data_IF_251261191398
#
_entry.id   IF_251261191398
#
_cell.length_a   1.000
_cell.length_b   1.000
_cell.length_c   1.000
_cell.angle_alpha   90.00
_cell.angle_beta   90.00
_cell.angle_gamma   90.00
#
_symmetry.space_group_name_H-M   'P 1'
#
loop_
_entity.id
_entity.type
_entity.pdbx_description
1 polymer ?
#
# COMPACT_ATOMS: atom_id res chain seq x y z
N UNK A 1 29.59 31.40 -19.58
CA UNK A 1 29.21 32.41 -20.69
C UNK A 1 27.95 32.11 -21.49
N UNK A 2 28.72 31.60 -22.48
CA UNK A 2 27.76 31.11 -23.90
C UNK A 2 27.03 30.39 -23.62
N UNK A 3 26.52 29.61 -22.94
CA UNK A 3 25.36 28.37 -22.30
C UNK A 3 24.16 29.02 -21.40
N UNK A 4 24.90 30.07 -20.96
CA UNK A 4 23.86 30.64 -19.99
C UNK A 4 22.98 31.34 -21.40
N UNK A 5 23.75 32.51 -22.31
CA UNK A 5 23.15 33.42 -23.21
C UNK A 5 22.10 32.22 -24.38
N UNK A 6 22.63 31.12 -24.76
CA UNK A 6 22.32 30.30 -25.39
C UNK A 6 20.43 30.10 -24.72
N UNK A 7 20.79 29.91 -23.20
CA UNK A 7 19.42 29.19 -22.40
C UNK A 7 18.63 30.27 -22.54
N UNK A 8 18.59 31.80 -21.96
CA UNK A 8 18.10 33.07 -22.25
C UNK A 8 17.39 33.35 -23.69
N UNK A 9 18.13 32.77 -24.67
CA UNK A 9 17.80 33.22 -25.85
C UNK A 9 16.59 31.83 -26.14
N UNK A 10 16.69 30.96 -25.62
CA UNK A 10 15.51 29.90 -25.55
C UNK A 10 14.18 30.18 -24.76
N UNK A 11 13.86 31.12 -23.84
CA UNK A 11 12.95 31.70 -23.33
C UNK A 11 11.61 31.97 -24.46
N UNK A 12 10.55 31.76 -23.64
CA UNK A 12 9.33 31.97 -24.65
C UNK A 12 9.47 33.42 -25.06
N UNK A 13 9.08 33.82 -26.09
CA UNK A 13 9.20 34.87 -26.53
C UNK A 13 8.21 36.18 -25.37
N UNK A 14 7.89 36.24 -25.39
CA UNK A 14 6.93 37.16 -23.73
C UNK A 14 7.91 37.44 -22.67
N UNK A 15 8.49 36.50 -22.58
CA UNK A 15 9.26 35.99 -21.48
C UNK A 15 10.76 36.95 -21.48
N UNK A 16 10.98 36.81 -23.23
CA UNK A 16 12.23 37.10 -23.42
C UNK A 16 12.15 38.39 -23.78
N UNK A 17 10.96 39.29 -24.19
CA UNK A 17 10.75 41.03 -24.68
C UNK A 17 10.67 41.76 -22.98
N UNK A 18 9.90 40.64 -22.17
CA UNK A 18 10.36 41.60 -20.80
C UNK A 18 11.67 41.60 -20.17
N UNK A 19 12.36 40.43 -20.34
CA UNK A 19 13.93 40.29 -20.16
C UNK A 19 14.76 41.50 -20.57
N UNK A 20 14.40 41.73 -21.92
CA UNK A 20 15.38 42.73 -22.77
C UNK A 20 14.63 44.12 -22.64
N UNK A 21 13.62 44.43 -22.20
CA UNK A 21 13.45 45.69 -21.18
C UNK A 21 13.35 46.12 -19.97
N UNK A 22 13.80 45.04 -18.92
CA UNK A 22 14.78 44.88 -17.87
C UNK A 22 16.13 45.41 -18.24
N UNK A 23 16.91 44.06 -18.86
CA UNK A 23 18.14 44.60 -19.82
C UNK A 23 18.71 46.37 -19.86
N UNK A 24 17.42 47.20 -20.61
CA UNK A 24 17.33 48.02 -20.84
C UNK A 24 17.94 49.21 -19.76
N UNK A 25 16.38 48.90 -19.27
CA UNK A 25 16.76 49.79 -17.84
C UNK A 25 18.01 49.51 -16.83
N UNK A 26 18.52 48.44 -16.93
CA UNK A 26 19.55 48.36 -16.35
C UNK A 26 20.90 49.27 -16.73
N UNK A 27 20.96 49.00 -18.14
CA UNK A 27 21.82 49.60 -18.55
C UNK A 27 21.80 51.09 -18.72
N UNK A 28 20.82 51.89 -18.97
CA UNK A 28 20.20 53.33 -18.27
C UNK A 28 20.43 53.42 -16.70
N UNK A 29 20.63 52.77 -16.20
CA UNK A 29 20.59 52.93 -14.22
C UNK A 29 19.47 53.26 -14.05
N UNK A 30 18.60 52.97 -14.77
CA UNK A 30 17.04 53.06 -13.94
C UNK A 30 16.19 52.29 -13.44
N UNK A 31 16.81 51.10 -12.93
CA UNK A 31 15.76 49.88 -11.66
C UNK A 31 16.46 50.52 -10.60
N UNK A 32 15.47 49.84 -9.46
CA UNK A 32 15.21 50.32 -8.31
C UNK A 32 16.51 49.88 -7.26
N UNK A 33 17.15 50.65 -6.86
CA UNK A 33 18.00 50.58 -6.20
C UNK A 33 19.45 50.73 -6.57
N UNK A 34 19.29 51.01 -7.58
CA UNK A 34 20.55 50.49 -8.36
C UNK A 34 21.60 51.61 -8.27
N UNK A 35 22.68 51.15 -8.12
CA UNK A 35 23.66 52.58 -7.63
C UNK A 35 25.08 52.33 -8.60
N UNK A 36 25.05 53.40 -9.44
CA UNK A 36 26.30 53.25 -10.45
C UNK A 36 27.81 54.02 -9.83
N UNK A 37 28.38 53.13 -10.25
CA UNK A 37 29.80 53.84 -9.76
C UNK A 37 30.38 54.83 -10.91
N UNK A 38 31.42 55.42 -10.40
CA UNK A 38 32.11 56.17 -11.37
C UNK A 38 32.40 55.56 -12.52
N UNK A 39 32.68 54.07 -12.93
CA UNK A 39 32.93 53.30 -14.08
C UNK A 39 31.61 53.26 -15.05
N UNK A 40 30.47 52.58 -14.35
CA UNK A 40 29.24 52.41 -15.01
C UNK A 40 29.06 54.01 -15.44
N UNK A 41 28.51 54.63 -14.69
CA UNK A 41 28.83 56.05 -15.68
C UNK A 41 29.81 56.43 -16.81
N UNK A 42 30.83 55.99 -16.96
CA UNK A 42 31.67 56.19 -17.81
C UNK A 42 30.99 54.89 -19.23
N UNK A 43 31.33 54.00 -18.66
CA UNK A 43 30.78 52.81 -19.81
C UNK A 43 29.51 51.88 -19.83
N UNK A 44 28.56 52.25 -18.83
CA UNK A 44 27.61 51.56 -18.70
C UNK A 44 27.53 50.28 -17.89
N UNK A 45 26.39 50.21 -16.85
CA UNK A 45 26.60 49.02 -15.94
C UNK A 45 26.66 48.10 -16.62
N UNK A 46 27.46 47.17 -16.06
CA UNK A 46 28.07 45.61 -16.65
C UNK A 46 26.54 44.65 -15.53
N UNK A 47 25.84 44.24 -16.57
CA UNK A 47 24.72 43.16 -15.84
C UNK A 47 25.30 41.78 -16.27
N UNK A 48 25.80 40.75 -15.58
CA UNK A 48 26.47 40.07 -15.17
C UNK A 48 25.37 38.65 -15.63
N UNK A 49 25.72 37.77 -16.61
CA UNK A 49 24.39 37.05 -16.87
C UNK A 49 24.32 35.83 -16.05
N UNK A 50 24.62 35.57 -14.70
CA UNK A 50 24.63 34.45 -13.71
C UNK A 50 23.37 35.29 -12.70
N UNK A 51 23.15 36.67 -13.05
CA UNK A 51 22.11 37.09 -12.31
C UNK A 51 20.46 36.59 -12.68
N UNK A 52 20.55 36.26 -14.34
CA UNK A 52 19.34 35.76 -14.41
C UNK A 52 19.45 33.78 -14.71
N UNK A 53 20.03 33.09 -14.16
CA UNK A 53 20.72 31.81 -14.09
C UNK A 53 19.00 31.07 -13.49
N UNK A 54 18.86 31.43 -12.84
CA UNK A 54 17.31 31.41 -12.01
C UNK A 54 16.14 31.39 -13.40
N UNK A 55 16.05 32.00 -13.95
CA UNK A 55 15.12 32.12 -14.54
C UNK A 55 14.72 31.01 -16.16
N UNK A 56 15.68 30.63 -16.09
CA UNK A 56 16.42 29.16 -16.94
C UNK A 56 15.26 28.12 -16.62
N UNK A 57 14.95 27.77 -15.10
CA UNK A 57 14.30 26.49 -15.20
C UNK A 57 12.85 27.31 -14.20
N UNK A 58 12.63 28.34 -14.37
CA UNK A 58 10.97 28.96 -13.83
C UNK A 58 10.19 28.38 -15.11
N UNK A 59 8.96 28.66 -14.93
CA UNK A 59 7.47 28.46 -15.80
C UNK A 59 7.43 29.98 -16.32
N UNK A 60 7.20 30.24 -17.75
CA UNK A 60 6.98 31.46 -18.22
C UNK A 60 6.32 32.63 -17.53
N UNK A 61 5.03 32.21 -16.67
CA UNK A 61 4.33 32.85 -16.29
C UNK A 61 4.98 33.78 -14.67
N UNK A 62 5.61 32.78 -13.95
CA UNK A 62 6.51 32.94 -12.92
C UNK A 62 7.64 33.79 -13.38
N UNK A 63 8.72 34.14 -14.63
CA UNK A 63 9.61 34.02 -15.16
C UNK A 63 9.52 36.11 -15.12
N UNK A 64 7.79 36.04 -16.01
CA UNK A 64 7.38 37.30 -16.68
C UNK A 64 6.67 38.20 -15.26
N UNK A 65 6.25 37.48 -14.33
CA UNK A 65 5.69 38.52 -13.10
C UNK A 65 6.90 38.57 -12.32
N UNK A 66 8.07 37.86 -12.53
CA UNK A 66 9.35 38.29 -11.47
C UNK A 66 10.49 39.48 -12.31
N UNK A 67 10.08 39.39 -13.33
CA UNK A 67 11.21 40.37 -13.84
C UNK A 67 10.05 41.74 -14.18
N UNK A 68 8.81 41.93 -14.45
CA UNK A 68 7.63 42.91 -14.25
C UNK A 68 7.66 43.72 -12.98
N UNK A 69 8.28 42.97 -11.94
CA UNK A 69 8.29 43.91 -10.63
C UNK A 69 9.36 43.86 -10.47
N UNK A 70 9.98 43.92 -11.25
CA UNK A 70 11.80 44.73 -11.13
C UNK A 70 11.91 46.15 -12.08
N UNK A 71 11.04 45.76 -13.16
CA UNK A 71 10.31 46.93 -14.20
C UNK A 71 10.20 47.75 -13.23
N UNK A 72 8.78 47.79 -12.81
CA UNK A 72 7.74 48.43 -12.37
C UNK A 72 8.48 49.20 -10.62
N UNK A 73 10.15 48.74 -10.25
CA UNK A 73 10.62 48.91 -9.21
C UNK A 73 9.81 48.14 -7.72
N UNK A 74 8.85 47.50 -7.98
CA UNK A 74 8.53 46.74 -6.46
C UNK A 74 9.24 46.37 -5.90
N UNK A 75 10.55 45.38 -6.91
CA UNK A 75 11.61 44.81 -6.31
C UNK A 75 13.35 45.38 -6.95
N UNK A 76 14.05 45.41 -5.91
CA UNK A 76 15.66 45.24 -6.43
C UNK A 76 16.17 44.30 -6.67
N UNK A 77 17.36 44.34 -7.99
CA UNK A 77 17.65 43.34 -8.33
C UNK A 77 18.30 42.13 -7.40
N UNK A 78 18.69 42.78 -5.80
CA UNK A 78 19.30 41.80 -5.25
C UNK A 78 17.72 40.63 -4.92
N UNK A 79 17.08 41.29 -4.25
CA UNK A 79 15.64 40.82 -4.19
C UNK A 79 15.11 39.89 -5.24
N UNK A 80 15.57 40.01 -6.77
CA UNK A 80 15.30 39.46 -7.32
C UNK A 80 15.85 37.66 -7.60
N UNK A 81 17.22 38.21 -7.52
CA UNK A 81 18.06 37.13 -6.94
C UNK A 81 17.78 36.44 -5.93
N UNK A 82 17.54 36.87 -4.71
CA UNK A 82 16.81 35.91 -3.53
C UNK A 82 15.33 35.47 -3.93
N UNK A 83 14.90 36.10 -4.78
CA UNK A 83 13.03 35.65 -4.87
C UNK A 83 13.41 34.55 -6.11
N UNK A 84 14.16 34.55 -7.23
CA UNK A 84 13.98 34.01 -8.51
C UNK A 84 14.92 32.46 -7.86
N UNK A 85 15.60 32.39 -6.68
CA UNK A 85 16.26 31.09 -5.85
C UNK A 85 14.96 30.63 -5.75
N UNK A 86 14.27 31.34 -4.59
CA UNK A 86 13.11 30.73 -3.81
C UNK A 86 12.02 30.16 -4.93
N UNK A 87 11.42 30.70 -5.98
CA UNK A 87 10.75 30.00 -6.91
C UNK A 87 11.13 28.85 -7.30
N UNK A 88 12.81 28.81 -7.74
CA UNK A 88 13.07 27.53 -8.31
C UNK A 88 12.92 26.87 -7.44
N UNK A 89 12.98 26.65 -6.22
CA UNK A 89 13.22 25.69 -4.93
C UNK A 89 11.43 25.35 -4.55
N UNK A 90 10.71 26.16 -4.66
CA UNK A 90 9.35 26.07 -4.44
C UNK A 90 8.55 24.93 -5.89
N UNK A 91 9.38 25.25 -7.16
CA UNK A 91 8.51 24.08 -8.11
C UNK A 91 9.42 23.09 -8.37
N UNK A 92 10.60 22.66 -7.26
CA UNK A 92 11.19 21.47 -7.14
C UNK A 92 10.34 21.11 -6.10
N UNK A 93 9.57 21.86 -4.92
CA UNK A 93 8.83 20.84 -3.63
C UNK A 93 7.40 20.65 -4.77
N UNK A 94 7.22 21.51 -5.55
CA UNK A 94 5.42 20.97 -6.10
C UNK A 94 5.81 20.14 -6.80
N UNK A 95 7.17 19.77 -7.82
CA UNK A 95 7.21 18.48 -8.14
C UNK A 95 7.29 17.20 -7.56
N UNK A 96 7.69 17.26 -6.53
CA UNK A 96 8.39 16.20 -5.18
C UNK A 96 6.97 16.22 -4.10
N UNK A 97 6.38 17.28 -4.24
CA UNK A 97 4.83 17.04 -3.63
C UNK A 97 3.74 16.28 -4.79
N UNK A 98 3.88 16.62 -6.15
CA UNK A 98 2.74 15.91 -7.06
C UNK A 98 3.05 14.49 -6.25
N UNK A 99 4.66 13.99 -6.78
CA UNK A 99 5.33 12.56 -6.50
C UNK A 99 5.05 11.66 -5.70
N UNK A 100 5.03 12.46 -4.87
CA UNK A 100 4.14 11.80 -3.33
C UNK A 100 2.69 11.89 -3.36
N UNK A 101 2.21 12.53 -3.85
CA UNK A 101 0.63 12.21 -3.92
C UNK A 101 0.26 11.66 -5.18
N UNK A 102 1.40 11.04 -5.54
CA UNK A 102 0.62 10.74 -6.97
C UNK A 102 -0.33 11.50 -8.64
N UNK A 103 -0.36 12.68 -7.55
CA UNK A 103 -0.98 13.10 -8.62
C UNK A 103 -0.30 14.11 -10.44
N UNK A 104 -0.71 13.69 -11.32
CA UNK A 104 -0.20 14.27 -12.49
C UNK A 104 -0.06 15.57 -12.77
N UNK A 105 -1.31 16.68 -12.26
CA UNK A 105 -0.79 17.84 -12.49
C UNK A 105 -1.15 18.80 -11.38
N UNK A 106 -0.34 20.07 -11.26
CA UNK A 106 -0.01 20.87 -10.38
C UNK A 106 -1.77 21.51 -10.06
N UNK A 107 -2.50 21.68 -11.40
CA UNK A 107 -3.70 22.26 -11.29
C UNK A 107 -4.91 21.48 -10.19
N UNK A 108 -4.29 20.31 -10.48
CA UNK A 108 -5.39 19.01 -9.78
C UNK A 108 -4.97 19.13 -8.12
N UNK A 109 -3.84 18.90 -7.76
CA UNK A 109 -3.53 19.52 -6.64
C UNK A 109 -3.98 20.62 -6.08
N UNK A 110 -4.03 22.11 -6.70
CA UNK A 110 -4.25 22.85 -5.89
C UNK A 110 -6.16 23.02 -5.58
N UNK A 111 -6.61 22.15 -6.68
CA UNK A 111 -8.13 21.90 -6.07
C UNK A 111 -8.49 21.10 -5.00
N UNK A 112 -7.60 19.42 -4.98
CA UNK A 112 -7.68 18.72 -4.10
C UNK A 112 -6.98 19.40 -2.31
N UNK A 113 -6.25 20.32 -2.52
CA UNK A 113 -5.22 20.98 -1.18
C UNK A 113 -5.40 22.37 -1.38
N UNK A 114 -6.35 23.16 -1.69
CA UNK A 114 -6.39 24.63 -1.76
C UNK A 114 -5.29 25.18 -0.61
N UNK A 115 -5.55 24.43 0.58
CA UNK A 115 -5.10 25.58 1.88
C UNK A 115 -3.03 24.95 1.64
N UNK A 116 -3.03 23.88 1.38
CA UNK A 116 -1.46 23.64 1.29
C UNK A 116 -0.90 23.20 0.15
N UNK A 117 -1.32 23.90 -0.85
CA UNK A 117 -0.61 24.50 -2.12
C UNK A 117 -0.40 25.50 -2.22
N UNK A 118 -1.12 26.55 -1.39
CA UNK A 118 -0.44 28.20 -1.24
C UNK A 118 0.86 28.41 -1.47
N UNK A 119 1.49 29.41 -1.73
CA UNK A 119 2.82 29.67 -1.71
C UNK A 119 3.70 29.61 -0.12
N UNK A 120 2.79 30.28 0.68
CA UNK A 120 3.36 30.00 2.01
C UNK A 120 3.89 28.70 2.70
N UNK A 121 2.99 27.78 2.43
CA UNK A 121 3.10 26.07 2.92
C UNK A 121 4.33 25.41 2.40
N UNK A 122 4.24 26.23 0.74
CA UNK A 122 5.89 25.25 0.06
C UNK A 122 6.95 26.06 0.38
N UNK A 123 6.94 27.22 0.59
CA UNK A 123 8.17 28.11 1.60
C UNK A 123 8.80 27.00 2.70
N UNK A 124 7.83 26.67 3.36
CA UNK A 124 8.26 26.43 4.23
C UNK A 124 9.43 24.86 3.85
N UNK A 125 9.06 24.07 3.03
CA UNK A 125 9.59 22.98 2.79
C UNK A 125 10.73 23.30 1.32
N UNK A 126 10.70 24.74 0.89
CA UNK A 126 11.44 25.02 -0.39
C UNK A 126 12.81 25.29 0.92
N UNK A 127 13.30 25.80 1.79
CA UNK A 127 14.24 25.88 2.97
C UNK A 127 15.27 25.01 3.23
N UNK A 128 14.47 23.65 2.50
CA UNK A 128 15.41 22.76 3.59
C UNK A 128 16.21 22.14 2.33
N UNK A 129 17.13 20.91 2.47
CA UNK A 129 18.07 21.01 1.19
C UNK A 129 17.48 19.44 0.16
N UNK A 130 17.02 20.28 -0.90
CA UNK A 130 15.89 19.74 -1.83
C UNK A 130 16.82 18.77 -3.03
N UNK A 131 18.38 17.89 -2.11
CA UNK A 131 19.02 16.73 -2.73
C UNK A 131 18.06 15.36 -2.98
N UNK A 132 17.35 14.98 -1.63
CA UNK A 132 16.58 14.01 -1.73
C UNK A 132 15.27 14.79 -1.17
N UNK A 133 13.85 13.87 -0.99
CA UNK A 133 12.56 14.42 -0.43
C UNK A 133 12.89 14.67 0.51
N UNK A 134 12.76 15.36 1.70
CA UNK A 134 12.52 15.73 2.66
C UNK A 134 11.57 15.09 3.60
N UNK A 135 11.72 14.68 5.17
CA UNK A 135 11.01 13.97 5.48
C UNK A 135 10.02 14.69 5.98
N UNK A 136 10.03 15.85 6.22
CA UNK A 136 8.78 16.65 6.97
C UNK A 136 8.21 16.78 5.45
N UNK A 137 8.79 16.79 4.50
CA UNK A 137 7.41 17.25 3.19
C UNK A 137 6.66 15.59 2.71
N UNK A 138 7.32 14.68 3.50
CA UNK A 138 6.84 12.78 3.33
C UNK A 138 5.48 13.12 4.21
N UNK A 139 5.89 13.54 5.37
CA UNK A 139 4.88 13.33 6.63
C UNK A 139 3.56 14.10 6.10
N UNK A 140 4.13 15.46 5.88
CA UNK A 140 3.15 16.23 5.69
C UNK A 140 2.33 15.93 4.31
N UNK A 141 2.95 15.57 3.23
CA UNK A 141 1.63 14.63 2.35
C UNK A 141 0.91 13.41 2.16
N UNK A 142 1.55 12.56 3.83
CA UNK A 142 1.12 11.14 3.76
C UNK A 142 -0.29 12.13 5.26
N UNK A 143 -0.14 12.90 5.63
CA UNK A 143 -1.24 13.40 6.51
C UNK A 143 -2.12 13.79 5.00
N UNK A 144 -2.03 14.72 3.69
CA UNK A 144 -3.38 14.89 3.10
C UNK A 144 -3.98 13.36 2.53
N UNK A 145 -3.18 12.40 2.24
CA UNK A 145 -3.94 11.43 2.20
C UNK A 145 -4.80 10.97 2.74
N UNK A 146 -4.62 10.86 4.47
CA UNK A 146 -5.40 10.19 5.15
C UNK A 146 -6.54 11.04 5.16
N UNK A 147 -6.28 12.98 4.87
CA UNK A 147 -7.50 13.44 4.97
C UNK A 147 -8.24 13.60 3.51
N UNK A 148 -7.99 13.07 2.89
CA UNK A 148 -8.53 13.21 1.82
C UNK A 148 -8.75 11.47 0.91
N UNK A 149 -8.28 10.73 1.69
CA UNK A 149 -9.26 9.16 1.97
C UNK A 149 -10.47 9.22 2.82
N UNK A 150 -11.16 10.96 3.48
CA UNK A 150 -12.12 11.06 4.17
C UNK A 150 -12.11 10.83 5.56
N UNK A 151 -10.98 10.59 6.30
CA UNK A 151 -10.98 10.23 7.81
C UNK A 151 -11.16 8.86 7.96
N UNK A 152 -11.85 7.91 6.94
CA UNK A 152 -11.35 7.00 6.75
C UNK A 152 -9.87 6.49 6.97
N UNK A 153 -8.89 6.67 8.06
CA UNK A 153 -8.11 5.76 8.55
C UNK A 153 -8.77 4.54 8.16
N UNK A 154 -8.00 4.04 7.25
CA UNK A 154 -7.70 2.37 7.09
C UNK A 154 -8.12 1.61 8.55
N UNK A 155 -9.15 1.67 9.15
CA UNK A 155 -9.18 0.92 10.12
C UNK A 155 -8.45 0.03 9.66
N UNK A 156 -7.37 -0.49 10.31
CA UNK A 156 -6.63 -2.13 10.49
C UNK A 156 -7.03 -2.30 11.33
N UNK A 157 -8.59 -3.14 10.95
CA UNK A 157 -9.50 -4.01 11.57
C UNK A 157 -8.35 -4.96 11.82
N UNK A 158 -7.64 -4.59 13.52
CA UNK A 158 -6.69 -5.48 13.99
C UNK A 158 -7.47 -6.60 14.94
N UNK A 159 -7.28 -7.58 14.74
CA UNK A 159 -7.37 -9.00 15.13
C UNK A 159 -7.12 -9.21 16.42
N UNK A 160 -7.41 -9.20 17.67
CA UNK A 160 -6.69 -9.75 18.81
C UNK A 160 -6.33 -11.46 18.66
N UNK A 161 -5.76 -11.88 18.83
CA UNK A 161 -5.61 -13.60 18.76
C UNK A 161 -5.31 -13.74 20.48
N UNK A 162 -5.16 -15.00 20.37
CA UNK A 162 -3.99 -15.47 21.82
C UNK A 162 -2.78 -14.90 22.10
N UNK A 163 -2.38 -14.57 23.19
CA UNK A 163 -1.39 -13.84 24.02
C UNK A 163 -1.23 -12.23 23.54
N UNK A 164 -2.35 -11.67 23.13
CA UNK A 164 -2.20 -10.88 22.95
C UNK A 164 -1.64 -10.29 21.52
N UNK A 165 -1.09 -11.32 20.83
CA UNK A 165 -1.00 -10.82 18.98
C UNK A 165 -1.61 -10.42 18.16
N UNK A 166 -1.52 -9.51 17.70
CA UNK A 166 -2.23 -8.72 16.52
C UNK A 166 -2.08 -9.68 15.16
N UNK A 167 -3.52 -9.56 14.22
CA UNK A 167 -3.62 -9.94 12.68
C UNK A 167 -4.35 -8.77 12.24
N UNK A 168 -3.93 -8.49 10.82
CA UNK A 168 -3.70 -7.23 10.19
C UNK A 168 -4.18 -8.11 8.75
N UNK A 169 -5.62 -7.82 8.09
CA UNK A 169 -5.60 -7.70 6.72
C UNK A 169 -5.62 -6.61 6.52
N UNK A 170 -4.95 -6.72 4.99
CA UNK A 170 -4.02 -5.91 4.17
C UNK A 170 -4.65 -6.02 2.80
N UNK A 171 -5.26 -5.10 1.95
CA UNK A 171 -5.64 -4.70 0.59
C UNK A 171 -4.61 -4.86 -0.29
N UNK A 172 -4.36 -5.55 -1.52
CA UNK A 172 -3.46 -4.97 -2.38
C UNK A 172 -3.88 -4.84 -2.88
N UNK A 173 -3.24 -3.69 -4.33
CA UNK A 173 -3.21 -3.73 -5.83
C UNK A 173 -3.30 -5.01 -6.10
N UNK A 174 -3.71 -5.64 -7.15
CA UNK A 174 -3.61 -7.17 -8.17
C UNK A 174 -3.00 -8.07 -8.12
N UNK A 175 -1.45 -7.65 -7.31
CA UNK A 175 -0.37 -8.58 -7.55
C UNK A 175 0.18 -8.01 -6.33
N UNK A 176 0.28 -9.22 -5.20
CA UNK A 176 1.34 -9.37 -4.23
C UNK A 176 2.54 -9.00 -4.37
N UNK A 177 3.33 -9.49 -5.33
CA UNK A 177 4.44 -9.36 -5.62
C UNK A 177 4.59 -7.66 -5.65
N UNK A 178 3.61 -6.89 -6.01
CA UNK A 178 3.55 -5.38 -6.07
C UNK A 178 3.23 -4.61 -4.62
N UNK A 179 3.54 -5.80 -4.02
CA UNK A 179 3.26 -5.31 -1.94
C UNK A 179 3.85 -4.08 -1.87
N UNK A 180 3.32 -2.56 -1.38
CA UNK A 180 4.49 -1.59 -1.35
C UNK A 180 4.38 -1.85 0.28
N UNK A 181 5.64 -2.26 0.70
CA UNK A 181 6.13 -2.68 2.14
C UNK A 181 6.62 -1.38 2.78
N UNK A 182 6.83 -0.28 2.14
CA UNK A 182 6.48 1.22 3.00
C UNK A 182 5.50 1.09 3.95
N UNK A 183 4.03 0.85 2.77
CA UNK A 183 3.04 1.09 2.91
C UNK A 183 2.52 0.35 4.56
N UNK A 184 2.96 -0.75 4.36
CA UNK A 184 2.63 -2.23 5.30
C UNK A 184 3.32 -1.61 6.61
N UNK A 185 4.39 -1.18 6.33
CA UNK A 185 5.59 -0.48 7.53
C UNK A 185 4.91 0.36 8.38
N UNK A 186 4.36 1.10 7.55
CA UNK A 186 3.62 2.35 7.99
C UNK A 186 2.12 1.59 8.74
N UNK A 187 1.41 0.87 8.60
CA UNK A 187 0.45 0.08 8.98
C UNK A 187 0.26 -0.58 9.95
N UNK A 188 2.05 -1.06 9.93
CA UNK A 188 2.33 -2.01 10.66
C UNK A 188 3.66 -1.64 11.46
N UNK A 189 4.05 -0.83 12.41
CA UNK A 189 5.41 -0.71 12.18
C UNK A 189 5.90 -1.78 13.65
N UNK A 190 5.26 -2.04 14.03
CA UNK A 190 5.46 -3.71 14.94
C UNK A 190 5.88 -4.98 14.04
N UNK A 191 5.87 -5.03 12.73
CA UNK A 191 6.28 -6.11 11.39
C UNK A 191 8.05 -5.75 11.51
N UNK A 192 8.42 -7.04 12.22
CA UNK A 192 10.02 -7.64 11.94
C UNK A 192 10.42 -8.13 10.99
N UNK A 193 9.50 -8.49 9.90
CA UNK A 193 9.64 -9.61 9.28
C UNK A 193 8.75 -10.84 9.55
N UNK A 194 8.42 -12.09 8.68
CA UNK A 194 7.60 -13.32 8.81
C UNK A 194 8.48 -14.51 8.86
N UNK A 195 8.38 -14.99 10.06
CA UNK A 195 9.13 -16.07 10.44
C UNK A 195 8.53 -17.80 9.97
N UNK A 196 7.22 -17.35 9.27
CA UNK A 196 6.64 -17.84 8.52
C UNK A 196 5.65 -17.23 6.95
N UNK A 197 6.11 -17.39 5.76
CA UNK A 197 5.33 -16.74 4.59
C UNK A 197 4.73 -18.29 4.29
N UNK A 198 3.16 -18.04 3.72
CA UNK A 198 2.43 -18.72 3.33
C UNK A 198 1.93 -18.46 2.16
N UNK A 199 2.24 -18.79 0.60
CA UNK A 199 1.97 -18.57 -0.53
C UNK A 199 1.00 -19.81 -0.68
N UNK A 200 -0.10 -19.19 -1.16
CA UNK A 200 -1.09 -20.04 -1.67
C UNK A 200 -1.39 -19.50 -3.04
N UNK A 201 -0.74 -20.26 -3.85
CA UNK A 201 -0.35 -20.20 -5.56
C UNK A 201 -1.82 -19.44 -6.04
N UNK A 202 -1.60 -18.53 -6.66
CA UNK A 202 -2.58 -18.16 -7.80
C UNK A 202 -2.72 -19.06 -9.43
N UNK A 203 -3.98 -19.19 -8.97
CA UNK A 203 -3.75 -20.60 -10.50
C UNK A 203 -3.31 -19.51 -11.74
N UNK A 204 -3.57 -18.24 -11.75
CA UNK A 204 -3.35 -17.66 -13.12
C UNK A 204 -1.07 -17.27 -12.93
N UNK A 205 -0.72 -17.75 -11.57
CA UNK A 205 0.91 -17.06 -11.57
C UNK A 205 1.99 -18.75 -12.11
N UNK A 206 2.44 -18.20 -12.92
CA UNK A 206 3.65 -18.53 -13.61
C UNK A 206 4.50 -19.12 -12.19
N UNK A 207 5.40 -19.93 -12.51
CA UNK A 207 6.59 -20.53 -11.95
C UNK A 207 7.84 -19.06 -11.82
N UNK A 208 7.79 -18.25 -12.77
CA UNK A 208 8.48 -17.15 -12.54
C UNK A 208 8.12 -15.89 -11.46
N UNK A 209 6.95 -16.14 -11.56
CA UNK A 209 6.20 -14.87 -10.54
C UNK A 209 6.13 -15.40 -8.91
N UNK A 210 6.38 -16.50 -8.80
CA UNK A 210 6.67 -17.49 -7.52
C UNK A 210 7.83 -16.94 -7.01
N UNK A 211 9.08 -17.03 -8.23
CA UNK A 211 10.60 -16.56 -7.95
C UNK A 211 10.83 -15.12 -7.44
N UNK A 212 9.61 -14.44 -8.44
CA UNK A 212 10.03 -12.91 -8.20
C UNK A 212 9.57 -12.84 -6.83
N UNK A 213 8.10 -13.43 -6.13
CA UNK A 213 7.72 -13.22 -5.12
C UNK A 213 8.67 -13.25 -3.88
N UNK A 214 9.24 -14.80 -4.00
CA UNK A 214 10.19 -15.73 -3.05
C UNK A 214 11.73 -14.24 -2.89
N UNK A 215 12.19 -13.89 -3.90
CA UNK A 215 13.14 -13.10 -3.74
C UNK A 215 12.58 -11.57 -3.17
N UNK A 216 11.45 -11.02 -3.57
CA UNK A 216 11.13 -10.25 -2.51
C UNK A 216 10.68 -10.06 -1.09
N UNK A 217 10.04 -11.38 -0.81
CA UNK A 217 9.97 -11.73 0.58
C UNK A 217 10.61 -11.99 1.73
N UNK A 218 11.83 -12.70 0.93
CA UNK A 218 13.30 -12.62 1.52
C UNK A 218 13.83 -11.32 1.97
N UNK A 219 14.00 -10.25 0.74
CA UNK A 219 14.95 -8.86 0.83
C UNK A 219 14.20 -8.28 1.70
N UNK A 220 13.00 -8.39 2.30
CA UNK A 220 12.17 -8.20 3.16
C UNK A 220 12.69 -8.12 4.52
N UNK A 221 12.82 -9.56 4.61
CA UNK A 221 12.78 -10.08 5.83
C UNK A 221 14.51 -10.14 6.54
N UNK A 222 15.19 -10.23 5.51
CA UNK A 222 16.84 -9.69 5.22
C UNK A 222 16.81 -8.45 5.62
N UNK A 223 16.18 -7.09 4.95
CA UNK A 223 16.17 -5.91 5.67
C UNK A 223 15.72 -5.83 7.11
N UNK A 224 14.61 -6.57 7.50
CA UNK A 224 14.60 -6.25 9.19
C UNK A 224 15.30 -7.08 9.99
N UNK A 225 16.59 -7.83 9.10
CA UNK A 225 17.10 -8.60 10.29
C UNK A 225 17.21 -10.07 10.37
N UNK A 226 15.57 -10.67 9.55
CA UNK A 226 15.35 -12.17 9.87
C UNK A 226 16.15 -12.52 9.18
N UNK A 227 17.24 -13.60 9.47
CA UNK A 227 18.29 -14.40 8.98
C UNK A 227 17.08 -15.95 8.84
N UNK A 228 16.54 -16.39 9.87
CA UNK A 228 15.79 -17.43 10.23
C UNK A 228 14.40 -17.28 9.77
N UNK A 229 13.96 -17.71 8.62
CA UNK A 229 12.41 -18.05 8.01
C UNK A 229 11.88 -19.06 7.16
N UNK A 230 10.49 -19.46 6.41
CA UNK A 230 10.35 -20.06 5.54
C UNK A 230 9.71 -19.85 5.00
N UNK A 231 9.49 -20.42 3.27
CA UNK A 231 8.54 -20.09 2.75
C UNK A 231 7.83 -21.81 2.42
N UNK A 232 6.55 -21.63 2.83
CA UNK A 232 5.47 -22.78 2.18
C UNK A 232 4.52 -22.17 0.94
N UNK A 233 5.05 -22.61 -0.52
CA UNK A 233 3.95 -22.13 -1.57
C UNK A 233 2.77 -23.82 -1.60
N UNK A 234 1.83 -23.42 -1.41
CA UNK A 234 0.77 -24.14 -1.85
C UNK A 234 0.45 -24.04 -3.27
N UNK A 235 0.08 -25.59 -3.50
CA UNK A 235 -0.11 -25.45 -4.89
C UNK A 235 -0.73 -26.98 -5.88
N UNK A 236 -0.95 -27.02 -6.98
CA UNK A 236 -1.01 -28.26 -7.62
C UNK A 236 -0.11 -29.44 -7.35
N UNK A 237 -0.39 -31.00 -6.86
CA UNK A 237 0.93 -31.65 -6.91
C UNK A 237 1.45 -31.69 -8.42
N UNK A 238 0.77 -31.96 -9.46
CA UNK A 238 1.71 -31.84 -10.57
C UNK A 238 3.22 -30.57 -10.54
N UNK A 239 2.50 -29.13 -10.08
CA UNK A 239 3.49 -27.93 -10.09
C UNK A 239 4.66 -28.21 -8.68
N UNK A 240 4.70 -29.09 -7.97
CA UNK A 240 4.95 -29.18 -7.06
C UNK A 240 6.78 -28.93 -6.87
N UNK A 241 7.27 -29.90 -8.20
CA UNK A 241 8.66 -30.63 -8.73
C UNK A 241 9.15 -29.06 -9.58
N UNK A 242 7.97 -28.37 -10.32
CA UNK A 242 8.50 -27.66 -10.91
C UNK A 242 9.04 -25.88 -10.18
N UNK A 243 7.87 -26.12 -8.62
CA UNK A 243 8.22 -25.07 -7.76
C UNK A 243 9.06 -25.27 -7.19
N UNK A 244 9.43 -26.67 -6.80
CA UNK A 244 10.57 -26.39 -5.74
C UNK A 244 12.53 -26.17 -6.78
N UNK A 245 12.30 -26.48 -7.83
CA UNK A 245 13.64 -26.16 -8.24
C UNK A 245 13.59 -24.35 -8.70
N UNK A 246 12.52 -23.68 -9.10
CA UNK A 246 12.12 -22.53 -9.19
C UNK A 246 12.62 -21.54 -7.74
N UNK A 247 12.33 -22.12 -6.80
CA UNK A 247 12.61 -21.55 -5.54
C UNK A 247 14.10 -21.63 -5.38
N UNK A 248 14.35 -23.06 -5.44
CA UNK A 248 16.36 -23.50 -5.13
C UNK A 248 17.01 -22.51 -6.07
N UNK A 249 16.76 -22.78 -7.17
CA UNK A 249 17.44 -21.00 -8.13
C UNK A 249 17.34 -19.77 -7.59
N UNK A 250 16.61 -19.26 -6.76
CA UNK A 250 16.63 -18.04 -5.82
C UNK A 250 17.98 -18.06 -5.19
N UNK A 251 18.43 -19.37 -4.99
CA UNK A 251 19.91 -19.38 -4.23
C UNK A 251 19.63 -18.74 -2.66
N UNK A 252 18.28 -18.08 -2.15
CA UNK A 252 18.18 -17.64 -1.11
C UNK A 252 18.02 -18.55 0.12
N UNK A 253 17.53 -20.04 -0.15
CA UNK A 253 17.12 -20.80 0.66
C UNK A 253 17.80 -21.92 0.88
N UNK A 254 18.29 -22.61 2.10
CA UNK A 254 19.51 -23.59 2.45
C UNK A 254 19.07 -24.81 2.29
N UNK A 255 17.70 -25.34 2.36
CA UNK A 255 17.06 -26.63 2.19
C UNK A 255 15.36 -25.90 1.39
N UNK A 256 15.05 -26.46 0.12
CA UNK A 256 13.98 -26.94 -0.34
C UNK A 256 13.07 -28.19 -1.03
N UNK A 257 12.16 -28.03 -0.17
CA UNK A 257 11.56 -29.93 0.15
C UNK A 257 10.22 -29.72 -0.95
N UNK A 258 9.67 -31.29 -0.98
CA UNK A 258 8.43 -31.57 -1.85
C UNK A 258 7.98 -32.26 -0.72
N UNK A 259 6.85 -31.52 -0.34
CA UNK A 259 5.81 -32.02 0.83
C UNK A 259 4.91 -31.94 0.20
N UNK A 260 3.79 -32.91 0.94
CA UNK A 260 1.61 -33.02 -0.01
C UNK A 260 1.30 -32.38 1.72
N UNK A 261 0.23 -32.13 1.23
CA UNK A 261 -0.73 -32.10 2.48
C UNK A 261 -2.33 -33.12 1.94
N UNK A 262 -3.14 -34.09 2.79
CA UNK A 262 -3.55 -35.03 2.57
C UNK A 262 -4.83 -33.73 3.40
N UNK A 263 -6.29 -34.14 2.80
CA UNK A 263 -7.32 -33.98 2.94
C UNK A 263 -8.65 -34.69 3.33
N UNK A 264 -8.59 -36.41 4.13
CA UNK A 264 -8.80 -37.45 3.89
C UNK A 264 -10.84 -36.67 3.85
N UNK A 265 -11.57 -37.85 2.77
CA UNK A 265 -12.59 -37.69 3.03
C UNK A 265 -13.40 -36.55 1.81
N UNK A 266 -12.86 -35.86 1.21
CA UNK A 266 -12.80 -35.05 0.10
C UNK A 266 -14.05 -35.95 -0.84
N UNK A 267 -15.02 -35.13 -0.63
CA UNK A 267 -15.88 -35.83 -1.17
C UNK A 267 -15.70 -35.54 -3.07
N UNK A 268 -15.24 -36.60 -3.64
CA UNK A 268 -15.02 -36.28 -5.33
C UNK A 268 -16.16 -36.19 -6.12
N UNK A 269 -16.51 -35.91 -6.94
CA UNK A 269 -17.69 -35.96 -7.82
C UNK A 269 -17.81 -37.13 -8.95
N UNK A 270 -16.13 -37.02 -8.93
CA UNK A 270 -15.61 -37.82 -10.32
C UNK A 270 -14.92 -39.22 -10.37
N UNK A 271 -15.49 -39.76 -9.08
CA UNK A 271 -14.95 -41.47 -8.99
C UNK A 271 -13.30 -42.02 -9.00
N UNK A 272 -12.67 -40.62 -9.06
CA UNK A 272 -11.01 -40.29 -8.48
C UNK A 272 -10.75 -39.65 -7.45
N UNK A 273 -11.09 -40.18 -6.71
CA UNK A 273 -11.33 -40.26 -4.76
C UNK A 273 -9.64 -39.09 -4.09
N UNK A 274 -8.43 -40.21 -4.61
CA UNK A 274 -7.32 -40.04 -4.33
C UNK A 274 -6.33 -39.06 -4.66
N UNK A 275 -6.68 -38.58 -6.36
CA UNK A 275 -6.12 -37.42 -6.87
C UNK A 275 -6.55 -36.00 -6.53
N UNK A 276 -7.70 -36.24 -5.71
CA UNK A 276 -8.44 -34.90 -5.21
C UNK A 276 -7.95 -34.53 -4.15
N UNK A 277 -8.05 -35.31 -2.98
CA UNK A 277 -7.39 -35.29 -1.33
C UNK A 277 -5.87 -34.78 -0.83
N UNK A 278 -5.10 -34.99 -2.33
CA UNK A 278 -3.91 -34.54 -2.13
C UNK A 278 -3.66 -33.55 -2.62
N UNK A 279 -2.74 -32.80 -2.06
CA UNK A 279 -2.29 -31.43 -2.85
C UNK A 279 -0.72 -31.30 -2.54
N UNK A 280 -0.21 -30.22 -3.37
CA UNK A 280 1.44 -29.81 -3.31
C UNK A 280 1.66 -28.63 -2.36
N UNK A 281 2.86 -28.95 -1.41
CA UNK A 281 3.33 -27.99 -1.18
C UNK A 281 4.81 -27.88 -1.07
N UNK A 282 5.25 -26.66 -1.62
CA UNK A 282 6.94 -26.55 -1.80
C UNK A 282 7.30 -25.86 -0.31
N UNK A 283 8.42 -26.32 0.20
CA UNK A 283 8.64 -26.02 1.79
C UNK A 283 10.73 -25.43 1.63
N UNK A 284 10.60 -24.20 2.00
CA UNK A 284 11.63 -23.43 1.56
C UNK A 284 12.19 -22.93 2.87
N UNK A 285 13.34 -23.62 3.49
CA UNK A 285 14.10 -23.10 4.83
C UNK A 285 14.93 -22.21 4.31
N UNK A 286 15.31 -21.29 4.87
CA UNK A 286 16.09 -20.46 5.12
C UNK A 286 16.72 -20.40 6.91
N UNK A 287 17.93 -20.78 6.95
CA UNK A 287 19.03 -21.53 7.71
C UNK A 287 18.30 -22.58 8.46
N UNK A 288 18.94 -24.10 8.53
CA UNK A 288 18.79 -25.23 8.87
C UNK A 288 18.07 -25.10 9.91
N UNK A 289 16.66 -25.59 9.92
CA UNK A 289 16.01 -25.77 11.13
C UNK A 289 15.67 -27.54 11.00
N UNK A 290 16.09 -28.20 12.08
CA UNK A 290 14.94 -29.12 12.21
C UNK A 290 13.58 -29.07 12.08
N UNK A 291 13.02 -29.52 11.17
CA UNK A 291 11.46 -29.79 11.11
C UNK A 291 10.47 -30.54 12.30
N UNK A 292 10.10 -30.51 12.99
CA UNK A 292 9.53 -31.02 13.72
C UNK A 292 7.78 -30.93 13.80
N UNK A 293 6.86 -31.79 12.97
CA UNK A 293 6.10 -31.71 13.32
C UNK A 293 5.40 -32.25 14.65
N UNK A 294 4.00 -31.84 14.43
CA UNK A 294 2.94 -31.97 16.30
C UNK A 294 2.84 -33.05 16.72
N UNK A 295 2.72 -34.29 15.53
CA UNK A 295 2.76 -35.15 15.72
C UNK A 295 4.13 -36.44 15.46
N UNK A 296 5.54 -35.42 15.89
CA UNK A 296 6.68 -36.43 16.12
C UNK A 296 7.03 -36.87 14.63
N UNK A 297 6.01 -36.65 13.50
CA UNK A 297 6.44 -37.30 12.17
C UNK A 297 7.34 -36.56 11.67
N UNK A 298 8.66 -37.40 11.02
CA UNK A 298 9.43 -36.63 9.61
C UNK A 298 8.85 -36.97 8.60
N UNK A 299 7.61 -37.35 7.91
CA UNK A 299 6.58 -37.79 6.85
C UNK A 299 7.37 -36.20 6.26
N UNK A 300 6.75 -36.16 5.18
CA UNK A 300 6.54 -34.76 4.10
C UNK A 300 5.30 -34.89 3.81
N UNK A 301 4.59 -35.07 4.38
CA UNK A 301 3.19 -35.73 4.51
C UNK A 301 2.16 -34.97 5.53
N UNK A 302 1.30 -33.87 5.62
CA UNK A 302 0.39 -32.93 6.87
C UNK A 302 -0.79 -34.18 6.29
N UNK A 303 -1.16 -34.38 7.13
CA UNK A 303 -2.44 -35.01 7.01
C UNK A 303 -3.76 -33.50 7.90
N UNK A 304 -4.56 -33.33 7.21
CA UNK A 304 -5.17 -32.21 7.61
C UNK A 304 -6.93 -32.66 8.09
N UNK A 305 -7.84 -31.92 9.24
CA UNK A 305 -9.18 -32.31 9.02
C UNK A 305 -9.95 -31.68 7.97
N UNK A 306 -10.54 -32.21 7.38
CA UNK A 306 -11.88 -31.52 6.15
C UNK A 306 -12.48 -30.56 7.47
N UNK A 307 -12.56 -29.52 6.98
CA UNK A 307 -13.39 -28.61 7.81
C UNK A 307 -14.45 -28.14 6.99
N UNK A 308 -15.69 -27.40 7.41
CA UNK A 308 -16.77 -26.74 6.38
C UNK A 308 -16.29 -25.79 5.42
N UNK A 309 -16.48 -25.49 4.48
CA UNK A 309 -16.29 -24.17 3.64
C UNK A 309 -16.67 -23.13 4.49
N UNK A 310 -16.48 -22.06 4.50
CA UNK A 310 -16.87 -20.30 5.08
C UNK A 310 -18.55 -20.36 3.53
N UNK A 311 -19.20 -20.22 4.68
CA UNK A 311 -20.64 -19.88 3.84
C UNK A 311 -21.26 -18.45 4.09
N UNK A 312 -21.52 -17.54 2.84
CA UNK A 312 -22.14 -16.48 3.43
C UNK A 312 -23.67 -15.90 2.81
N UNK A 313 -24.73 -15.61 3.93
CA UNK A 313 -25.72 -16.30 3.04
C UNK A 313 -26.34 -17.08 2.31
N UNK A 314 -25.84 -18.20 2.96
CA UNK A 314 -26.24 -19.59 2.36
C UNK A 314 -25.07 -20.27 0.68
N UNK A 315 -23.97 -19.26 0.41
CA UNK A 315 -23.47 -19.64 -0.25
C UNK A 315 -21.60 -19.58 -0.06
N UNK A 316 -21.27 -20.75 -0.69
CA UNK A 316 -19.68 -20.68 -0.65
C UNK A 316 -18.82 -19.43 -0.47
N UNK A 317 -18.53 -18.96 -0.31
CA UNK A 317 -17.15 -17.79 -0.27
C UNK A 317 -16.02 -18.28 -1.42
N UNK A 318 -15.50 -19.08 -0.56
CA UNK A 318 -14.51 -19.88 -1.38
C UNK A 318 -14.17 -21.05 -1.59
N UNK A 319 -13.92 -21.75 -2.74
CA UNK A 319 -14.27 -23.29 -2.57
C UNK A 319 -12.60 -23.70 -2.90
N UNK A 320 -11.74 -22.88 -2.82
CA UNK A 320 -10.20 -23.36 -2.94
C UNK A 320 -10.02 -23.09 -1.19
N UNK A 321 -10.87 -23.19 -0.05
CA UNK A 321 -10.46 -22.40 0.89
C UNK A 321 -9.77 -23.62 1.97
N UNK A 322 -8.37 -23.42 2.29
CA UNK A 322 -7.12 -24.44 3.17
C UNK A 322 -8.14 -24.82 4.46
N UNK A 323 -8.22 -25.84 4.98
CA UNK A 323 -8.15 -25.96 6.10
C UNK A 323 -7.31 -25.21 7.08
N UNK A 324 -8.04 -25.04 8.60
CA UNK A 324 -7.23 -24.29 9.54
C UNK A 324 -6.33 -25.43 10.07
N UNK A 325 -6.64 -26.13 9.98
CA UNK A 325 -5.59 -27.40 10.73
C UNK A 325 -4.63 -27.57 9.57
N UNK A 326 -4.34 -27.42 8.57
CA UNK A 326 -2.98 -27.04 7.72
C UNK A 326 -2.64 -26.06 7.80
N UNK A 327 -2.62 -24.74 8.37
CA UNK A 327 -2.27 -24.10 8.88
C UNK A 327 -1.73 -24.13 10.33
N UNK A 328 -2.28 -24.46 11.42
CA UNK A 328 -2.14 -24.79 12.61
C UNK A 328 -0.86 -25.47 12.85
N UNK A 329 -1.09 -26.53 11.66
CA UNK A 329 0.71 -27.47 11.78
C UNK A 329 2.02 -27.58 11.40
N UNK A 330 1.52 -26.10 9.93
CA UNK A 330 2.85 -25.48 9.57
C UNK A 330 3.13 -24.30 10.90
N UNK A 331 2.22 -23.12 11.15
CA UNK A 331 2.55 -22.04 12.14
C UNK A 331 3.57 -22.78 13.31
N UNK A 332 2.53 -23.95 14.25
CA UNK A 332 3.38 -24.29 15.26
C UNK A 332 4.87 -25.68 15.50
N UNK A 333 5.17 -25.78 13.70
CA UNK A 333 6.09 -26.15 13.74
C UNK A 333 7.21 -25.39 12.89
N UNK A 334 7.04 -24.37 11.83
CA UNK A 334 7.60 -23.59 11.72
C UNK A 334 7.69 -22.14 12.41
N UNK A 335 6.70 -21.68 13.63
CA UNK A 335 7.29 -20.59 14.23
C UNK A 335 7.38 -20.94 15.52
N UNK A 336 7.52 -19.75 16.55
CA UNK A 336 7.75 -19.86 17.58
C UNK A 336 6.55 -18.86 18.42
N UNK A 337 5.73 -18.66 19.24
CA UNK A 337 4.44 -17.74 19.72
C UNK A 337 5.08 -16.31 20.02
N UNK A 338 4.28 -15.58 19.44
CA UNK A 338 4.99 -14.03 19.17
C UNK A 338 5.48 -13.81 17.79
N UNK A 339 5.76 -14.60 17.17
CA UNK A 339 6.28 -14.31 15.66
C UNK A 339 5.51 -14.44 14.82
N UNK A 340 5.85 -13.47 13.74
CA UNK A 340 4.81 -13.28 12.71
C UNK A 340 4.76 -14.19 11.73
N UNK A 341 3.80 -14.49 11.33
CA UNK A 341 3.17 -15.20 10.05
C UNK A 341 2.40 -13.99 9.09
N UNK A 342 3.11 -14.68 7.73
CA UNK A 342 2.33 -13.95 6.47
C UNK A 342 1.65 -14.78 5.67
N UNK A 343 0.75 -14.39 5.34
CA UNK A 343 -0.32 -15.16 4.49
C UNK A 343 -0.40 -14.14 2.97
N UNK A 344 0.25 -14.57 2.12
CA UNK A 344 0.39 -13.74 0.81
C UNK A 344 -0.49 -13.83 -0.05
N UNK A 345 -2.23 -14.65 0.18
CA UNK A 345 -3.17 -14.79 -0.53
C UNK A 345 -3.95 -15.35 0.17
N UNK A 346 -4.34 -14.70 1.23
CA UNK A 346 -5.85 -15.35 2.17
C UNK A 346 -6.74 -15.89 2.09
N UNK A 347 -7.27 -15.17 1.16
CA UNK A 347 -8.75 -16.10 1.00
C UNK A 347 -9.87 -15.56 1.79
N UNK A 348 -10.43 -16.32 2.39
CA UNK A 348 -11.14 -16.55 3.82
C UNK A 348 -10.92 -15.94 5.02
N UNK A 349 -9.54 -15.85 4.68
CA UNK A 349 -8.61 -15.48 6.12
C UNK A 349 -7.67 -16.80 7.21
N UNK A 350 -8.48 -18.23 6.91
CA UNK A 350 -8.20 -18.88 6.99
C UNK A 350 -6.43 -18.64 8.01
N UNK A 351 -5.24 -18.14 7.33
CA UNK A 351 -4.02 -17.93 7.74
C UNK A 351 -4.08 -17.04 8.80
N UNK A 352 -4.48 -16.18 8.75
CA UNK A 352 -4.50 -15.39 10.44
C UNK A 352 -4.97 -15.73 11.03
N UNK A 353 -6.40 -16.52 10.78
CA UNK A 353 -7.30 -16.76 12.55
C UNK A 353 -6.14 -18.07 12.51
N UNK A 354 -5.27 -18.74 12.06
CA UNK A 354 -4.75 -19.78 12.42
C UNK A 354 -3.34 -19.54 13.59
N UNK A 355 -2.84 -18.28 12.82
CA UNK A 355 -2.08 -17.74 13.59
C UNK A 355 -2.55 -17.01 14.94
N UNK A 356 -3.41 -16.12 14.69
CA UNK A 356 -4.06 -15.58 16.04
C UNK A 356 -4.42 -17.09 17.20
N UNK A 357 -5.15 -18.20 16.87
CA UNK A 357 -5.26 -18.98 17.82
C UNK A 357 -3.94 -19.89 18.20
N UNK A 358 -2.64 -20.14 17.59
CA UNK A 358 -1.49 -20.30 17.57
C UNK A 358 -0.62 -19.46 18.87
N UNK A 359 -0.95 -17.98 18.72
CA UNK A 359 -0.45 -16.58 19.69
C UNK A 359 0.57 -16.57 18.47
N UNK A 360 0.59 -16.27 17.37
CA UNK A 360 1.04 -15.52 16.22
C UNK A 360 0.90 -14.59 16.05
N UNK A 361 1.81 -13.11 15.45
CA UNK A 361 1.23 -12.20 14.94
C UNK A 361 1.33 -12.61 13.09
N UNK A 362 0.08 -11.64 12.68
CA UNK A 362 -0.22 -12.03 11.23
C UNK A 362 -0.94 -10.60 10.51
N UNK A 363 0.03 -10.92 8.93
CA UNK A 363 -0.46 -10.37 8.46
C UNK A 363 -0.92 -10.91 6.88
N UNK A 364 -2.00 -10.55 6.53
CA UNK A 364 -2.66 -11.56 5.58
C UNK A 364 -3.17 -10.40 4.14
N UNK A 365 -2.80 -10.72 3.22
CA UNK A 365 -3.13 -10.06 1.90
C UNK A 365 -4.06 -10.47 1.34
N UNK A 366 -5.36 -9.83 0.52
CA UNK A 366 -6.03 -10.37 -0.72
C UNK A 366 -6.43 -8.94 -1.79
N UNK A 367 -6.68 -9.51 -2.83
CA UNK A 367 -6.64 -7.82 -3.67
C UNK A 367 -8.25 -7.56 -3.94
N UNK A 368 -9.25 -8.44 -3.08
CA UNK A 368 -10.17 -8.10 -3.73
C UNK A 368 -10.87 -7.42 -1.86
N UNK A 369 -11.52 -5.96 -2.26
CA UNK A 369 -12.14 -5.89 -0.24
C UNK A 369 -12.72 -6.61 0.15
N UNK A 370 -13.96 -7.41 -0.84
CA UNK A 370 -15.20 -7.91 -0.75
C UNK A 370 -14.48 -9.06 0.32
N UNK A 371 -13.84 -9.76 -0.45
CA UNK A 371 -13.04 -10.88 0.24
C UNK A 371 -12.70 -10.63 1.53
N UNK A 372 -11.90 -9.18 1.59
CA UNK A 372 -11.66 -9.47 3.02
C UNK A 372 -12.59 -8.79 4.03
N UNK A 373 -13.46 -8.39 3.99
CA UNK A 373 -14.49 -8.25 4.27
C UNK A 373 -14.98 -9.32 4.64
N UNK A 374 -15.50 -10.44 4.15
CA UNK A 374 -16.27 -11.54 4.34
C UNK A 374 -15.15 -12.12 5.60
N UNK A 375 -13.62 -12.37 5.38
CA UNK A 375 -12.58 -12.40 5.92
C UNK A 375 -12.91 -12.07 7.14
N UNK A 376 -13.06 -10.78 7.32
CA UNK A 376 -12.91 -10.10 8.69
C UNK A 376 -14.18 -11.11 9.28
N UNK A 377 -15.22 -11.00 8.70
CA UNK A 377 -16.53 -11.83 9.41
C UNK A 377 -16.50 -12.76 9.46
N UNK A 378 -15.45 -13.86 9.29
CA UNK A 378 -15.44 -15.24 9.34
C UNK A 378 -13.86 -15.31 10.96
N UNK A 379 -13.18 -14.25 10.44
CA UNK A 379 -12.64 -14.26 11.74
C UNK A 379 -13.33 -13.82 12.93
N UNK A 380 -13.59 -13.34 12.95
CA UNK A 380 -14.72 -12.34 14.19
C UNK A 380 -15.48 -13.56 14.51
N UNK A 381 -16.16 -14.49 13.84
CA UNK A 381 -16.37 -15.53 14.42
C UNK A 381 -15.75 -16.61 15.22
N UNK A 382 -14.79 -17.14 14.62
CA UNK A 382 -13.75 -17.86 14.78
C UNK A 382 -13.43 -17.76 15.89
N UNK A 383 -12.77 -16.40 16.66
CA UNK A 383 -11.82 -16.17 17.20
C UNK A 383 -13.33 -15.35 18.72
N UNK A 384 -14.23 -15.64 18.39
CA UNK A 384 -15.11 -15.66 19.67
C UNK A 384 -15.34 -17.35 20.20
N UNK A 385 -15.25 -17.76 19.15
CA UNK A 385 -15.51 -19.20 19.46
C UNK A 385 -14.75 -19.93 20.21
N UNK A 386 -13.73 -19.57 19.71
CA UNK A 386 -12.46 -20.36 20.57
C UNK A 386 -12.26 -19.51 21.97
N UNK A 387 -12.73 -18.15 22.11
CA UNK A 387 -12.77 -17.42 23.14
C UNK A 387 -13.66 -18.40 24.46
N UNK A 388 -15.10 -18.40 23.94
CA UNK A 388 -16.12 -19.35 24.86
C UNK A 388 -15.51 -21.03 25.11
N UNK A 389 -14.72 -21.40 24.08
CA UNK A 389 -14.49 -22.77 24.40
C UNK A 389 -13.47 -23.08 26.07
N UNK A 390 -12.43 -21.85 25.37
CA UNK A 390 -11.14 -21.83 26.57
C UNK A 390 -11.73 -21.37 27.91
N UNK A 391 -12.69 -20.36 28.45
CA UNK A 391 -13.56 -20.09 29.36
C UNK A 391 -13.88 -21.01 30.27
N UNK A 392 -14.96 -22.04 29.45
CA UNK A 392 -15.78 -23.11 30.36
C UNK A 392 -15.00 -24.09 31.06
N UNK A 393 -13.39 -24.38 30.63
CA UNK A 393 -12.74 -25.06 31.42
C UNK A 393 -11.69 -24.57 32.47
N UNK A 394 -12.22 -23.49 33.27
CA UNK A 394 -11.58 -23.02 34.20
C UNK A 394 -12.16 -23.07 35.80
N UNK A 395 -13.74 -23.37 35.39
CA UNK A 395 -14.17 -23.39 36.81
C UNK A 395 -14.82 -24.79 37.58
N UNK A 396 -14.15 -25.55 37.09
CA UNK A 396 -14.47 -27.34 37.53
C UNK A 396 -13.34 -27.47 38.49
N UNK A 397 -13.40 -26.91 39.73
CA UNK A 397 -12.61 -27.82 40.54
C UNK A 397 -13.14 -26.84 41.79
N UNK A 398 -14.17 -26.86 42.31
CA UNK A 398 -14.40 -26.75 43.87
C UNK A 398 -15.82 -27.17 44.49
N UNK A 399 -16.45 -28.93 44.41
CA UNK A 399 -17.18 -28.93 45.84
C UNK A 399 -18.63 -29.18 45.22
N UNK A 400 -19.52 -30.00 45.12
CA UNK A 400 -20.29 -30.69 45.88
C UNK A 400 -21.87 -30.82 45.78
N UNK A 401 -22.47 -31.78 45.76
CA UNK A 401 -24.00 -32.26 45.11
C UNK A 401 -25.16 -31.46 45.52
N UNK A 402 -25.95 -31.51 44.64
CA UNK A 402 -27.37 -31.98 44.72
C UNK A 402 -28.05 -31.89 43.15
N UNK A 403 -28.85 -33.13 43.12
CA UNK A 403 -29.79 -33.15 42.24
C UNK A 403 -31.27 -32.28 42.08
N UNK A 404 -31.83 -32.48 40.97
CA UNK A 404 -32.83 -32.24 40.27
C UNK A 404 -33.20 -30.86 39.52
N UNK A 405 -33.25 -30.92 37.80
CA UNK A 405 -34.04 -31.50 37.37
C UNK A 405 -34.84 -30.16 36.95
N UNK A 406 -35.28 -29.95 35.75
CA UNK A 406 -35.97 -29.29 34.94
C UNK A 406 -35.23 -28.68 33.19
N UNK A 407 -36.62 -28.71 32.28
CA UNK A 407 -36.67 -28.94 31.16
C UNK A 407 -36.81 -27.87 30.65
N UNK A 408 -36.30 -28.01 28.83
CA UNK A 408 -36.25 -26.58 27.98
C UNK A 408 -36.13 -25.89 28.16
N UNK A 409 -36.04 -24.82 26.86
CA UNK A 409 -35.91 -24.97 25.49
C UNK A 409 -35.40 -23.78 24.84
N UNK A 410 -34.26 -23.36 24.52
CA UNK A 410 -33.86 -22.27 23.72
C UNK A 410 -33.18 -22.40 22.30
N UNK A 411 -33.96 -21.78 21.55
CA UNK A 411 -33.80 -21.06 20.20
C UNK A 411 -34.25 -19.95 20.33
N UNK A 412 -33.35 -18.99 20.54
CA UNK A 412 -32.93 -17.82 20.42
C UNK A 412 -32.76 -17.76 18.94
N UNK A 413 -34.12 -16.97 18.25
CA UNK A 413 -34.09 -16.54 16.88
C UNK A 413 -33.74 -14.94 17.12
N UNK A 414 -32.54 -14.48 16.84
CA UNK A 414 -31.95 -13.18 17.26
C UNK A 414 -32.08 -12.37 15.75
N UNK A 415 -33.57 -11.71 15.56
CA UNK A 415 -34.09 -10.80 14.55
C UNK A 415 -33.53 -9.36 14.47
N UNK A 416 -32.56 -9.24 13.17
CA UNK A 416 -32.40 -8.31 13.16
C UNK A 416 -33.27 -7.31 12.81
N UNK A 417 -33.79 -5.86 13.31
CA UNK A 417 -34.09 -5.17 13.11
C UNK A 417 -33.56 -4.23 12.44
N UNK A 418 -33.89 -4.17 11.14
CA UNK A 418 -33.31 -2.93 10.47
C UNK A 418 -34.45 -1.69 10.46
N UNK A 419 -34.18 -0.55 11.05
CA UNK A 419 -34.75 0.30 10.89
C UNK A 419 -34.73 1.04 9.57
N UNK A 420 -36.16 1.39 8.73
CA UNK A 420 -36.37 2.00 7.89
C UNK A 420 -36.58 3.30 8.01
N UNK A 421 -35.30 4.46 7.80
CA UNK A 421 -35.29 5.48 7.58
C UNK A 421 -36.32 6.04 6.10
N UNK A 422 -37.57 6.01 6.16
CA UNK A 422 -38.48 6.97 5.37
C UNK A 422 -37.99 8.46 5.30
N UNK A 423 -37.30 8.81 3.93
CA UNK A 423 -37.29 9.84 3.34
C UNK A 423 -38.20 10.13 2.38
N UNK A 424 -38.85 10.73 2.80
CA UNK A 424 -39.91 11.99 1.63
C UNK A 424 -38.95 13.14 1.81
N UNK A 425 -39.28 13.33 0.41
CA UNK A 425 -39.12 15.01 -0.12
C UNK A 425 -38.84 14.66 -1.36
N UNK A 426 -39.23 15.37 -2.37
CA UNK A 426 -39.04 16.42 -3.08
C UNK A 426 -37.66 16.51 -4.48
N UNK A 427 -37.78 16.11 -5.84
CA UNK A 427 -38.82 17.08 -6.44
C UNK A 427 -38.28 18.02 -7.11
N UNK A 428 -37.39 17.70 -8.32
CA UNK A 428 -37.12 19.21 -9.61
C UNK A 428 -36.97 17.90 -10.81
N UNK A 429 -37.43 18.28 -12.05
CA UNK A 429 -37.63 17.81 -13.25
C UNK A 429 -36.67 17.99 -14.05
N UNK A 430 -36.33 17.27 -14.98
CA UNK A 430 -35.72 17.23 -16.23
C UNK A 430 -36.38 17.62 -17.49
N UNK A 431 -36.20 18.53 -17.81
CA UNK A 431 -36.73 19.40 -19.23
C UNK A 431 -35.68 18.36 -20.78
N UNK A 432 -36.58 17.19 -21.49
CA UNK A 432 -36.19 17.12 -22.33
C UNK A 432 -36.21 17.97 -23.62
N UNK A 433 -34.84 18.02 -23.66
CA UNK A 433 -34.32 18.85 -24.99
C UNK A 433 -33.90 17.96 -26.09
N UNK A 434 -34.92 17.92 -27.31
CA UNK A 434 -34.80 17.44 -28.66
C UNK A 434 -33.73 18.09 -29.37
N UNK A 435 -32.24 17.31 -29.78
CA UNK A 435 -31.18 17.94 -30.51
C UNK A 435 -32.00 17.38 -31.83
N UNK A 436 -32.44 18.52 -32.69
CA UNK A 436 -32.74 18.50 -34.38
C UNK A 436 -31.29 18.61 -35.07
N UNK A 437 -30.94 17.14 -35.54
CA UNK A 437 -29.71 16.88 -35.89
C UNK A 437 -30.34 17.48 -37.79
N UNK A 438 -29.89 18.74 -38.36
CA UNK A 438 -30.16 19.05 -39.57
C UNK A 438 -28.99 18.19 -40.69
N UNK A 439 -29.32 17.92 -41.50
CA UNK A 439 -28.39 16.94 -42.58
C UNK A 439 -28.32 18.80 -43.48
N UNK A 440 -27.27 19.48 -43.55
CA UNK A 440 -26.82 19.96 -44.70
C UNK A 440 -26.37 19.30 -45.95
N UNK A 441 -26.78 19.36 -46.90
CA UNK A 441 -26.68 18.73 -48.58
C UNK A 441 -25.92 20.49 -48.71
N UNK A 442 -24.62 19.94 -49.39
CA UNK A 442 -24.44 21.07 -50.94
C UNK A 442 -23.50 20.31 -51.49
N UNK A 443 -23.27 20.24 -52.41
CA UNK A 443 -23.09 20.13 -53.75
C UNK A 443 -21.48 21.10 -54.20
N UNK A 444 -20.58 20.61 -54.15
CA UNK A 444 -19.45 21.20 -55.00
C UNK A 444 -18.29 20.05 -55.86
#
# INVERSE_FOLDING_TARGET
MVTMICKLANLEDGTYDVLQKMMSLHQDGRLHGQKLSKKDLAFGPDLEPYVFKALTGLPSGDAQQLIGQVIEGEITLAEFKKESKLLLKIHRTQQMFLDLLGIKKWSEAKRLFPEETTREVLEQFAVLPLKTIPQELKDFCKRLKTLQDGGKTIETDSFKGASGCEGIFLCTPEDSSQCDWEQLMAKCPSFEGASLIVLNKPKNWSVDKVKVFANKVTSVNLNHGLTMFTLAVLCSPSEVSSLVTAVTDTRHFDNVEKCFYHIPNLKSDSGNGLTNSVFGLALAVKESRHLHWADGSTNNLIVCEQEPLFCHDGNVVDHDQKPISLYRQLIQALTSPGQWVMDAFCGTGTGLIASLLCGRCSISFHNSNEILNLAKVKATKELRRSSRQNGNTGTEKSADRRVAGITEDDTEEETVLWEEEEEEGEGEGEEEVQEDEREDKDDA
#
